data_IF_980524208294
#
_entry.id   IF_980524208294
#
_cell.length_a   1.000
_cell.length_b   1.000
_cell.length_c   1.000
_cell.angle_alpha   90.00
_cell.angle_beta   90.00
_cell.angle_gamma   90.00
#
_symmetry.space_group_name_H-M   'P 1'
#
loop_
_entity.id
_entity.type
_entity.pdbx_description
1 polymer ?
#
# COMPACT_ATOMS: atom_id res chain seq x y z
N UNK A 1 -0.83 -8.03 -20.57
CA UNK A 1 -0.82 -8.13 -18.63
C UNK A 1 -1.85 -9.03 -18.88
N UNK A 2 -1.67 -9.89 -17.35
CA UNK A 2 -2.36 -10.89 -17.48
C UNK A 2 -3.59 -10.91 -16.73
N UNK A 3 -3.87 -9.56 -16.16
CA UNK A 3 -5.49 -9.19 -15.67
C UNK A 3 -5.01 -9.25 -14.06
N UNK A 4 -3.91 -9.29 -13.48
CA UNK A 4 -3.40 -10.01 -12.39
C UNK A 4 -3.01 -8.20 -11.83
N UNK A 5 -3.53 -7.74 -10.39
CA UNK A 5 -3.32 -6.12 -9.92
C UNK A 5 -2.04 -6.62 -9.11
N UNK A 6 -1.62 -5.81 -9.32
CA UNK A 6 0.18 -5.79 -8.45
C UNK A 6 0.14 -4.69 -7.84
N UNK A 7 -0.18 -4.22 -6.70
CA UNK A 7 -0.13 -3.31 -5.75
C UNK A 7 0.82 -2.86 -5.00
N UNK A 8 1.50 -1.48 -4.72
CA UNK A 8 2.18 -1.98 -3.42
C UNK A 8 2.35 -0.25 -3.06
N UNK A 9 3.09 0.22 -1.39
CA UNK A 9 2.92 0.96 -0.32
C UNK A 9 4.06 1.63 -0.15
N UNK A 10 4.56 2.17 -0.12
CA UNK A 10 5.95 2.25 0.68
C UNK A 10 6.07 3.99 1.21
N UNK A 11 6.49 3.44 2.42
CA UNK A 11 6.46 5.22 2.87
C UNK A 11 8.31 5.21 3.18
N UNK A 12 8.78 6.70 3.13
CA UNK A 12 10.21 6.60 3.22
C UNK A 12 10.04 7.94 4.25
N UNK A 13 10.88 8.30 4.55
CA UNK A 13 11.53 8.98 6.02
C UNK A 13 13.07 9.58 5.63
N UNK A 14 13.47 10.77 5.12
CA UNK A 14 14.92 11.52 5.05
C UNK A 14 15.80 10.78 3.84
N UNK A 15 14.41 10.46 3.27
CA UNK A 15 15.10 9.20 1.88
C UNK A 15 15.62 7.80 2.29
N UNK A 16 15.28 7.09 3.28
CA UNK A 16 15.45 6.01 3.55
C UNK A 16 13.97 5.49 3.69
N UNK A 17 14.18 4.26 3.40
CA UNK A 17 12.87 3.64 3.81
C UNK A 17 12.37 3.36 5.04
N UNK A 18 11.22 3.54 5.37
CA UNK A 18 10.55 3.35 6.60
C UNK A 18 9.57 2.02 6.87
N UNK A 19 8.04 2.49 6.06
CA UNK A 19 7.54 1.21 6.31
C UNK A 19 6.53 0.77 4.67
N UNK A 20 6.70 -0.33 4.64
CA UNK A 20 5.88 -0.64 3.22
C UNK A 20 4.83 -1.52 4.07
N UNK A 21 3.95 -1.72 2.98
CA UNK A 21 2.64 -2.72 2.86
C UNK A 21 2.51 -3.73 2.10
N UNK A 22 2.48 -5.02 2.92
CA UNK A 22 2.28 -6.03 1.82
C UNK A 22 1.22 -6.61 1.59
N UNK A 23 0.70 -6.45 0.01
CA UNK A 23 -0.75 -6.51 -0.31
C UNK A 23 -1.14 -8.04 -0.25
N UNK A 24 -0.14 -8.50 0.04
CA UNK A 24 -0.40 -10.57 0.02
C UNK A 24 -0.73 -11.11 1.27
N UNK A 25 -0.15 -10.80 2.22
CA UNK A 25 -0.46 -10.93 3.62
C UNK A 25 -1.16 -9.92 4.35
N UNK A 26 -1.39 -8.84 3.70
CA UNK A 26 -2.12 -7.79 4.80
C UNK A 26 -1.75 -7.04 5.78
N UNK A 27 -0.08 -6.68 5.79
CA UNK A 27 0.91 -6.82 6.74
C UNK A 27 1.76 -5.27 6.13
N UNK A 28 2.37 -4.86 7.66
CA UNK A 28 2.97 -3.60 7.13
C UNK A 28 4.54 -4.49 7.71
N UNK A 29 5.51 -3.64 6.77
CA UNK A 29 6.52 -4.40 7.07
C UNK A 29 7.48 -3.44 7.32
N UNK A 30 8.45 -3.05 8.97
CA UNK A 30 9.17 -2.06 9.30
C UNK A 30 10.42 -1.91 8.54
N UNK A 31 11.29 -1.03 7.94
CA UNK A 31 12.58 -0.65 8.32
C UNK A 31 13.61 -0.98 8.80
N UNK A 32 13.05 -0.05 10.43
CA UNK A 32 13.78 -0.50 11.22
C UNK A 32 13.15 -0.35 12.96
N UNK A 33 13.82 -0.65 14.10
CA UNK A 33 13.18 0.08 15.06
C UNK A 33 12.08 0.93 15.33
N UNK A 34 12.20 2.10 14.68
CA UNK A 34 11.40 3.50 14.91
C UNK A 34 10.42 3.25 13.74
N UNK A 35 10.23 2.46 12.72
CA UNK A 35 9.40 1.92 12.22
C UNK A 35 8.74 0.97 12.52
N UNK A 36 8.92 0.25 13.76
CA UNK A 36 7.91 -0.54 14.26
C UNK A 36 6.95 -0.06 15.01
N UNK A 37 7.48 1.17 15.80
CA UNK A 37 6.40 2.04 16.50
C UNK A 37 4.89 2.58 15.47
N UNK A 38 5.45 2.95 14.29
CA UNK A 38 4.28 3.31 13.24
C UNK A 38 3.81 2.20 13.08
N UNK A 39 4.49 0.73 12.70
CA UNK A 39 3.86 -0.50 12.45
C UNK A 39 2.78 -1.14 13.41
N UNK A 40 3.11 -1.00 14.53
CA UNK A 40 2.01 -1.04 16.02
C UNK A 40 0.92 -0.45 15.78
N UNK A 41 1.20 0.98 15.67
CA UNK A 41 -0.17 1.53 15.81
C UNK A 41 -1.22 1.17 14.39
N UNK A 42 -0.84 1.25 13.16
CA UNK A 42 -1.66 0.84 12.01
C UNK A 42 -2.05 0.16 12.17
N UNK A 43 -1.68 -1.22 12.94
CA UNK A 43 -1.92 -2.55 12.99
C UNK A 43 -3.18 -2.69 14.24
N UNK A 44 -2.79 -1.89 15.41
CA UNK A 44 -4.36 -1.45 16.20
C UNK A 44 -5.40 -0.82 15.58
N UNK A 45 -4.74 0.12 14.78
CA UNK A 45 -6.05 0.92 14.16
C UNK A 45 -6.40 0.38 12.90
N UNK A 46 -6.44 -0.59 12.39
CA UNK A 46 -6.70 -2.02 11.28
C UNK A 46 -6.24 -0.86 9.58
N UNK A 47 -5.35 0.21 9.78
CA UNK A 47 -5.25 0.21 8.41
C UNK A 47 -5.01 -0.38 7.50
N UNK A 48 -4.45 -1.78 7.52
CA UNK A 48 -4.20 -2.81 6.65
C UNK A 48 -6.03 -3.09 5.65
N UNK A 49 -7.09 -3.13 5.90
CA UNK A 49 -7.82 -3.11 5.52
C UNK A 49 -8.24 -1.72 4.27
N UNK A 50 -7.82 -0.88 4.96
CA UNK A 50 -8.49 0.40 3.65
C UNK A 50 -7.17 0.43 2.87
N UNK A 51 -5.76 0.11 3.33
CA UNK A 51 -4.98 -0.31 2.21
C UNK A 51 -5.24 -1.49 1.35
N UNK A 52 -5.76 -2.39 1.52
CA UNK A 52 -5.97 -3.53 0.38
C UNK A 52 -7.03 -2.91 0.08
N UNK A 53 -7.95 -2.29 0.11
CA UNK A 53 -8.70 -2.44 -0.39
C UNK A 53 -8.72 -0.82 -1.39
N UNK A 54 -8.04 0.22 -1.09
CA UNK A 54 -7.57 0.80 -2.24
C UNK A 54 -6.72 0.18 -2.94
N UNK A 55 -5.84 -0.91 -3.17
CA UNK A 55 -4.95 -1.21 -3.95
C UNK A 55 -5.70 -2.23 -4.43
N UNK A 56 -6.24 -3.00 -4.21
CA UNK A 56 -7.15 -3.57 -5.04
C UNK A 56 -8.32 -3.18 -5.89
N UNK A 57 -9.16 -2.29 -5.39
CA UNK A 57 -10.29 -1.86 -5.95
C UNK A 57 -10.36 -0.69 -6.73
N UNK A 58 -10.05 0.74 -6.10
CA UNK A 58 -9.77 1.94 -5.76
C UNK A 58 -9.10 2.36 -7.01
N UNK A 59 -7.96 2.26 -6.70
CA UNK A 59 -6.35 2.55 -7.59
C UNK A 59 -6.57 1.74 -9.07
N UNK A 60 -6.90 0.43 -9.46
CA UNK A 60 -7.20 -0.20 -10.48
C UNK A 60 -8.42 0.63 -11.55
N UNK A 61 -9.47 1.02 -10.66
CA UNK A 61 -10.33 1.23 -11.27
C UNK A 61 -10.19 2.94 -11.81
N UNK A 62 -9.28 3.83 -10.66
CA UNK A 62 -9.41 4.82 -11.08
C UNK A 62 -8.25 5.07 -12.71
N UNK A 63 -7.30 4.16 -12.16
CA UNK A 63 -6.65 4.22 -13.51
C UNK A 63 -7.10 3.53 -14.60
N UNK A 64 -7.96 2.50 -15.04
CA UNK A 64 -8.40 2.59 -15.95
C UNK A 64 -9.04 3.40 -16.50
N UNK A 65 -10.36 4.38 -16.10
CA UNK A 65 -10.85 5.56 -15.98
C UNK A 65 -10.01 6.80 -16.85
N UNK A 66 -9.29 6.70 -15.95
CA UNK A 66 -7.90 7.76 -16.42
C UNK A 66 -7.38 7.56 -18.03
N UNK A 67 -6.74 6.23 -17.90
CA UNK A 67 -6.39 5.78 -19.37
C UNK A 67 -7.62 5.81 -20.16
N UNK A 68 -8.99 5.64 -19.67
CA UNK A 68 -10.09 5.69 -21.01
C UNK A 68 -10.06 7.28 -21.65
N UNK A 69 -9.98 8.06 -20.68
CA UNK A 69 -9.32 9.65 -21.03
C UNK A 69 -8.94 9.70 -22.12
N UNK A 70 -7.46 9.61 -22.06
CA UNK A 70 -6.05 9.53 -23.16
C UNK A 70 -6.15 8.79 -24.50
N UNK A 71 -7.60 7.67 -24.47
CA UNK A 71 -7.75 7.13 -25.89
C UNK A 71 -8.76 8.19 -26.77
#
# INVERSE_FOLDING_TARGET
SDGSVRGSNRYGYDGRDFLSFELGSKSFVAADDVAEITRRLWEDENEAEGRENYLKHICPESLRKYVGYGR
#
